data_IF_681665492894
#
_entry.id   IF_681665492894
#
_cell.length_a   1.000
_cell.length_b   1.000
_cell.length_c   1.000
_cell.angle_alpha   90.00
_cell.angle_beta   90.00
_cell.angle_gamma   90.00
#
_symmetry.space_group_name_H-M   'P 1'
#
loop_
_entity.id
_entity.type
_entity.pdbx_description
1 polymer ?
#
# COMPACT_ATOMS: atom_id res chain seq x y z
N UNK A 1 8.33 6.89 0.09
CA UNK A 1 8.41 5.80 -0.54
C UNK A 1 8.64 6.07 -1.86
N UNK A 2 7.27 6.20 -2.66
CA UNK A 2 7.18 6.57 -4.54
C UNK A 2 8.38 7.80 -4.35
N UNK A 3 8.37 8.66 -3.71
CA UNK A 3 8.89 10.22 -3.92
C UNK A 3 10.44 9.98 -3.15
N UNK A 4 10.80 8.51 -3.12
CA UNK A 4 12.38 8.36 -2.21
C UNK A 4 12.36 8.79 -0.93
N UNK A 5 11.52 9.59 -0.44
CA UNK A 5 11.68 10.02 0.95
C UNK A 5 11.31 8.91 1.78
N UNK A 6 11.93 8.26 2.53
CA UNK A 6 11.89 7.27 3.26
C UNK A 6 11.65 7.27 4.47
N UNK A 7 12.58 8.60 4.98
CA UNK A 7 12.12 9.03 6.29
C UNK A 7 10.95 9.74 6.98
N UNK A 8 11.12 10.46 5.53
CA UNK A 8 9.15 11.01 6.23
C UNK A 8 8.06 9.87 6.04
N UNK A 9 8.03 9.08 4.92
CA UNK A 9 6.97 7.52 5.21
C UNK A 9 7.58 7.03 6.32
N UNK A 10 8.36 6.45 7.24
CA UNK A 10 8.52 5.75 8.76
C UNK A 10 8.16 6.78 9.81
N UNK A 11 8.33 8.13 9.64
CA UNK A 11 7.68 9.24 10.60
C UNK A 11 6.43 9.22 10.38
N UNK A 12 5.90 9.56 9.46
CA UNK A 12 4.46 9.37 8.87
C UNK A 12 3.50 7.59 9.68
N UNK A 13 3.96 6.69 9.42
CA UNK A 13 3.74 5.39 9.86
C UNK A 13 3.97 5.08 11.49
N UNK A 14 4.85 5.75 12.23
CA UNK A 14 4.98 5.85 13.33
C UNK A 14 3.69 6.97 14.47
N UNK A 15 3.54 7.91 13.36
CA UNK A 15 2.35 9.05 13.95
C UNK A 15 1.06 8.29 14.08
N UNK A 16 0.99 7.61 12.72
CA UNK A 16 -0.70 6.82 12.88
C UNK A 16 -0.05 5.39 13.54
N UNK A 17 0.86 4.78 14.04
CA UNK A 17 0.50 3.95 14.99
C UNK A 17 0.33 4.48 16.25
N UNK A 18 1.22 5.64 16.67
CA UNK A 18 1.15 6.56 18.40
C UNK A 18 -0.23 6.80 18.38
N UNK A 19 -1.11 7.25 17.15
CA UNK A 19 -2.76 7.96 16.90
C UNK A 19 -3.91 6.89 17.46
N UNK A 20 -3.25 5.53 16.45
CA UNK A 20 -4.50 4.37 16.60
C UNK A 20 -4.23 2.98 17.19
N UNK A 21 -3.38 3.27 17.67
CA UNK A 21 -2.35 1.66 17.98
C UNK A 21 -1.81 0.75 16.78
N UNK A 22 -1.11 0.31 17.25
CA UNK A 22 0.08 -0.67 16.54
C UNK A 22 -1.09 -1.59 16.04
N UNK A 23 -1.96 -2.35 16.78
CA UNK A 23 -2.59 -2.98 16.70
C UNK A 23 -3.79 -2.96 15.35
N UNK A 24 -4.05 -1.51 15.19
CA UNK A 24 -5.37 -1.18 14.88
C UNK A 24 -4.47 -0.26 13.14
N UNK A 25 -3.42 -0.16 13.17
CA UNK A 25 -2.55 0.17 11.70
C UNK A 25 -2.35 -0.83 11.14
N UNK A 26 -2.23 -1.46 9.67
CA UNK A 26 -1.56 -2.50 9.39
C UNK A 26 -1.42 -1.71 7.47
N UNK A 27 -0.17 -2.00 7.07
CA UNK A 27 0.62 -1.27 6.01
C UNK A 27 -0.33 -1.73 4.71
N UNK A 28 -0.84 -1.33 3.78
CA UNK A 28 -1.32 -1.71 2.23
C UNK A 28 -0.37 -2.03 1.81
N UNK A 29 -0.31 -3.17 1.18
CA UNK A 29 0.51 -3.61 -0.27
C UNK A 29 -0.42 -4.04 -1.41
N UNK A 30 -0.14 -3.66 -2.09
CA UNK A 30 -0.88 -3.15 -3.73
C UNK A 30 0.43 -3.51 -4.77
N UNK A 31 -0.03 -4.48 -5.37
CA UNK A 31 0.43 -5.01 -7.45
C UNK A 31 -0.61 -4.30 -8.18
N UNK A 32 -0.70 -3.00 -8.68
CA UNK A 32 -1.55 -3.00 -10.25
C UNK A 32 -1.34 -3.29 -10.86
N UNK A 33 0.34 -3.60 -11.54
CA UNK A 33 0.82 -3.87 -12.69
C UNK A 33 1.54 -2.64 -13.52
N UNK A 34 1.54 -1.71 -12.41
CA UNK A 34 2.63 -0.62 -12.65
C UNK A 34 3.96 -0.89 -12.20
N UNK A 35 4.47 -0.58 -13.49
CA UNK A 35 6.00 0.14 -13.48
C UNK A 35 6.92 0.00 -11.92
N UNK A 36 7.20 -0.39 -11.47
CA UNK A 36 8.21 -0.12 -10.42
C UNK A 36 6.87 -1.02 -9.15
N UNK A 37 5.50 -1.27 -9.29
CA UNK A 37 5.13 -1.61 -8.20
C UNK A 37 5.87 -2.80 -7.37
N UNK A 38 6.18 -4.07 -8.00
CA UNK A 38 6.93 -5.04 -7.68
C UNK A 38 7.93 -4.49 -6.25
N UNK A 39 8.96 -3.67 -6.91
CA UNK A 39 10.09 -3.10 -5.98
C UNK A 39 9.20 -1.73 -4.29
N UNK A 40 8.09 -1.31 -5.20
CA UNK A 40 7.91 -0.51 -4.06
C UNK A 40 7.62 -1.16 -3.00
N UNK A 41 6.28 -2.44 -3.40
CA UNK A 41 5.59 -3.56 -2.42
C UNK A 41 6.77 -4.07 -1.70
N UNK A 42 7.86 -4.52 -2.02
CA UNK A 42 8.92 -4.68 -1.21
C UNK A 42 9.84 -4.14 -0.36
N UNK A 43 9.77 -2.45 -1.06
CA UNK A 43 10.60 -1.53 0.28
C UNK A 43 9.47 -1.87 0.98
N UNK A 44 8.22 -1.46 0.80
CA UNK A 44 7.11 -1.58 1.83
C UNK A 44 6.66 -2.59 2.99
N UNK A 45 7.00 -3.80 2.14
CA UNK A 45 7.08 -4.89 3.29
C UNK A 45 8.39 -4.72 4.37
N UNK A 46 9.54 -4.44 3.33
CA UNK A 46 10.77 -4.34 4.17
C UNK A 46 10.68 -2.83 5.64
N UNK A 47 9.75 -1.87 5.61
CA UNK A 47 9.94 -1.26 6.23
C UNK A 47 8.82 -1.55 7.32
N UNK A 48 7.75 -1.90 7.23
CA UNK A 48 6.34 -2.50 8.03
C UNK A 48 7.20 -3.32 8.93
N UNK A 49 7.80 -4.41 8.58
CA UNK A 49 8.83 -5.16 9.33
C UNK A 49 9.92 -4.51 10.26
N UNK A 50 10.51 -3.51 9.82
CA UNK A 50 11.75 -2.88 10.44
C UNK A 50 10.71 -2.41 11.47
N UNK A 51 9.49 -1.87 11.38
CA UNK A 51 8.70 -1.08 12.43
C UNK A 51 7.88 -2.04 13.54
N UNK A 52 7.62 -3.26 13.33
CA UNK A 52 7.02 -4.44 13.66
C UNK A 52 5.10 -4.07 13.23
N UNK A 53 5.28 -3.27 12.20
CA UNK A 53 3.96 -3.46 12.06
C UNK A 53 3.22 -4.12 11.26
N UNK A 54 1.95 -4.95 10.83
CA UNK A 54 1.55 -5.37 10.17
C UNK A 54 0.84 -5.44 8.96
N UNK A 55 1.25 -5.93 7.70
CA UNK A 55 0.72 -5.43 6.55
C UNK A 55 -0.84 -6.86 5.88
N UNK A 56 -0.82 -5.92 5.02
CA UNK A 56 -2.24 -6.64 4.07
C UNK A 56 -1.98 -6.60 2.63
N UNK A 57 -2.40 -7.13 1.89
CA UNK A 57 -2.47 -7.45 0.23
C UNK A 57 -4.15 -7.45 -0.23
N UNK A 58 -3.93 -6.18 -0.71
CA UNK A 58 -5.16 -6.42 -1.32
C UNK A 58 -5.42 -5.71 -3.00
N UNK A 59 -6.35 -5.46 -3.24
CA UNK A 59 -6.30 -5.78 -4.99
C UNK A 59 -7.04 -4.27 -5.30
N UNK A 60 -7.53 -3.51 -4.18
CA UNK A 60 -7.90 -2.06 -5.19
C UNK A 60 -9.09 -2.50 -6.22
N UNK A 61 -10.07 -3.14 -5.81
CA UNK A 61 -11.02 -4.12 -6.93
C UNK A 61 -12.27 -2.76 -7.04
N UNK A 62 -12.07 -2.52 -8.34
CA UNK A 62 -12.93 -1.48 -8.30
C UNK A 62 -14.20 -2.08 -9.76
N UNK A 63 -13.93 -3.46 -9.91
CA UNK A 63 -15.14 -4.42 -10.37
C UNK A 63 -15.53 -5.73 -10.93
N UNK A 64 -15.82 -6.46 -11.26
CA UNK A 64 -15.93 -8.04 -10.47
C UNK A 64 -15.58 -8.45 -11.11
N UNK A 65 -15.65 -8.52 -13.08
CA UNK A 65 -14.40 -9.15 -13.46
C UNK A 65 -13.96 -8.46 -14.35
N UNK A 66 -12.46 -9.07 -15.17
CA UNK A 66 -11.53 -8.19 -15.48
C UNK A 66 -12.43 -8.13 -17.63
N UNK A 67 -13.25 -8.50 -17.62
CA UNK A 67 -14.15 -7.74 -18.32
C UNK A 67 -15.11 -6.56 -18.50
N UNK A 68 -14.99 -6.38 -17.34
CA UNK A 68 -15.87 -5.25 -16.64
C UNK A 68 -14.80 -3.81 -17.41
N UNK A 69 -13.60 -3.90 -17.33
CA UNK A 69 -12.69 -3.06 -17.41
C UNK A 69 -13.14 -2.11 -18.82
N UNK A 70 -13.54 -2.18 -19.75
CA UNK A 70 -14.07 -1.54 -20.72
C UNK A 70 -14.79 -0.11 -20.50
N UNK A 71 -16.31 -0.77 -19.40
CA UNK A 71 -16.89 0.04 -19.13
C UNK A 71 -16.68 0.71 -17.68
N UNK A 72 -15.77 0.08 -16.94
CA UNK A 72 -14.84 1.03 -16.02
C UNK A 72 -14.24 2.09 -16.27
N UNK A 73 -13.11 2.04 -17.21
CA UNK A 73 -12.73 2.81 -18.01
C UNK A 73 -13.56 3.91 -18.45
N UNK A 74 -15.04 4.16 -18.81
CA UNK A 74 -15.91 5.23 -19.52
C UNK A 74 -15.88 5.92 -18.00
N UNK A 75 -16.12 5.26 -16.99
CA UNK A 75 -16.67 6.26 -16.10
C UNK A 75 -15.07 6.75 -14.95
N UNK A 76 -13.92 6.72 -15.56
CA UNK A 76 -12.74 7.07 -14.74
C UNK A 76 -12.69 8.45 -15.32
#
# INVERSE_FOLDING_TARGET
>A
LRAGDEAAAEGLLRRLMDIYGAESVVLELQRLGAPGDHRLTLQQAALARRLGLRYVATGDVRYVHPTDYPVYDLLA
#
